data_IF_217304940865
#
_entry.id   IF_217304940865
#
_cell.length_a   1.000
_cell.length_b   1.000
_cell.length_c   1.000
_cell.angle_alpha   90.00
_cell.angle_beta   90.00
_cell.angle_gamma   90.00
#
_symmetry.space_group_name_H-M   'P 1'
#
loop_
_entity.id
_entity.type
_entity.pdbx_description
1 polymer ?
#
# COMPACT_ATOMS: atom_id res chain seq x y z
N UNK A 1 34.79 -19.62 40.81
CA UNK A 1 33.40 -20.55 40.37
C UNK A 1 32.75 -19.97 39.60
N UNK A 2 32.51 -20.02 38.31
CA UNK A 2 31.23 -19.07 37.51
C UNK A 2 29.96 -18.52 38.49
N UNK A 3 29.78 -17.63 37.56
CA UNK A 3 29.55 -16.50 36.41
C UNK A 3 28.34 -15.74 36.46
N UNK A 4 29.06 -14.23 35.49
CA UNK A 4 28.09 -13.02 35.39
C UNK A 4 26.47 -13.17 35.52
N UNK A 5 25.72 -12.44 36.69
CA UNK A 5 24.49 -12.58 35.76
C UNK A 5 24.35 -11.32 35.44
N UNK A 6 23.41 -11.76 33.58
CA UNK A 6 23.52 -10.67 32.66
C UNK A 6 21.97 -10.00 33.19
N UNK A 7 22.35 -9.00 33.29
CA UNK A 7 21.01 -8.29 32.82
C UNK A 7 20.35 -8.49 31.52
N UNK A 8 19.24 -9.37 31.74
CA UNK A 8 18.83 -9.41 30.58
C UNK A 8 18.19 -8.18 30.05
N UNK A 9 18.85 -7.70 28.57
CA UNK A 9 17.94 -5.91 28.41
C UNK A 9 17.33 -6.82 27.94
N UNK A 10 15.66 -6.96 28.27
CA UNK A 10 14.56 -7.07 28.01
C UNK A 10 14.61 -5.36 26.99
N UNK A 11 14.95 -5.43 25.59
CA UNK A 11 14.63 -5.08 24.50
C UNK A 11 12.69 -5.27 24.17
N UNK A 12 11.81 -4.63 24.22
CA UNK A 12 10.95 -5.66 23.77
C UNK A 12 11.30 -5.18 22.37
N UNK A 13 10.42 -6.74 21.85
CA UNK A 13 10.69 -6.79 20.54
C UNK A 13 10.10 -5.18 19.69
N UNK A 14 11.18 -4.33 19.22
CA UNK A 14 10.97 -2.82 18.47
C UNK A 14 9.41 -3.08 17.63
N UNK A 15 8.41 -2.47 17.97
CA UNK A 15 7.31 -2.20 17.16
C UNK A 15 8.25 -2.26 15.75
N UNK A 16 7.67 -3.23 14.95
CA UNK A 16 9.06 -3.57 13.51
C UNK A 16 7.80 -2.17 13.26
N UNK A 17 9.13 -0.93 12.46
CA UNK A 17 8.96 0.41 12.20
C UNK A 17 8.57 -0.47 10.40
N UNK A 18 7.57 -1.18 9.84
CA UNK A 18 7.47 -1.22 8.73
C UNK A 18 8.28 -0.60 7.73
N UNK A 19 9.04 -0.93 7.03
CA UNK A 19 9.44 0.38 6.03
C UNK A 19 8.70 1.17 5.34
N UNK A 20 9.20 2.37 4.72
CA UNK A 20 8.13 3.18 3.94
C UNK A 20 7.76 2.16 2.71
N UNK A 21 8.75 1.61 2.19
CA UNK A 21 8.13 0.64 0.72
C UNK A 21 6.88 -0.62 1.34
N UNK A 22 7.38 -1.22 2.26
CA UNK A 22 6.83 -2.26 3.26
C UNK A 22 5.47 -1.39 3.45
N UNK A 23 4.66 -0.13 3.69
CA UNK A 23 3.52 0.32 4.20
C UNK A 23 3.05 0.77 2.90
N UNK A 24 3.86 0.94 1.95
CA UNK A 24 3.42 1.74 0.33
C UNK A 24 2.70 0.58 -0.17
N UNK A 25 3.80 -0.92 -0.36
CA UNK A 25 3.30 -2.31 -0.91
C UNK A 25 1.38 -2.02 -0.07
N UNK A 26 1.55 -2.34 1.39
CA UNK A 26 0.05 -2.65 2.12
C UNK A 26 -0.99 -1.72 1.43
N UNK A 27 -0.76 -0.47 1.62
CA UNK A 27 -1.49 0.43 0.80
C UNK A 27 -1.94 0.38 -0.54
N UNK A 28 -1.00 -0.23 -1.52
CA UNK A 28 -1.60 -0.35 -2.45
C UNK A 28 -2.70 -1.49 -3.28
N UNK A 29 -1.82 -2.62 -2.30
CA UNK A 29 -2.92 -3.92 -2.19
C UNK A 29 -3.89 -4.11 -1.52
N UNK A 30 -4.50 -2.55 -0.39
CA UNK A 30 -5.39 -2.16 -0.03
C UNK A 30 -6.91 -2.09 -1.07
N UNK A 31 -5.81 -0.67 -1.58
CA UNK A 31 -6.46 0.17 -2.55
C UNK A 31 -6.76 -0.21 -3.68
N UNK A 32 -6.29 -2.02 -4.42
CA UNK A 32 -6.39 -2.76 -5.13
C UNK A 32 -7.52 -3.56 -4.79
N UNK A 33 -7.40 -4.08 -3.68
CA UNK A 33 -8.71 -5.29 -3.29
C UNK A 33 -9.91 -4.36 -2.85
N UNK A 34 -10.02 -2.82 -3.05
CA UNK A 34 -11.26 -2.42 -2.49
C UNK A 34 -11.89 -1.97 -4.08
N UNK A 35 -10.11 -1.90 -5.08
CA UNK A 35 -11.12 -1.18 -6.28
C UNK A 35 -11.85 -2.77 -7.27
N UNK A 36 -11.01 -3.77 -6.84
CA UNK A 36 -11.56 -5.25 -7.16
C UNK A 36 -13.37 -5.61 -6.48
N UNK A 37 -13.37 -5.30 -5.17
CA UNK A 37 -14.62 -5.33 -4.84
C UNK A 37 -15.96 -4.20 -5.13
N UNK A 38 -15.10 -3.01 -5.43
CA UNK A 38 -16.25 -1.82 -5.92
C UNK A 38 -16.72 -2.46 -7.12
N UNK A 39 -15.76 -3.26 -8.36
CA UNK A 39 -16.05 -3.44 -9.73
C UNK A 39 -17.12 -4.69 -9.36
N UNK A 40 -16.57 -5.77 -8.54
CA UNK A 40 -17.76 -6.85 -8.25
C UNK A 40 -19.19 -6.29 -7.85
N UNK A 41 -19.27 -5.11 -6.95
CA UNK A 41 -20.59 -4.73 -6.92
C UNK A 41 -20.76 -3.67 -8.18
N UNK A 42 -20.23 -2.88 -8.71
CA UNK A 42 -20.64 -1.96 -9.72
C UNK A 42 -20.19 -2.39 -11.17
N UNK A 43 -19.94 -3.30 -11.39
CA UNK A 43 -19.29 -4.19 -12.99
C UNK A 43 -18.50 -2.82 -13.77
N UNK A 44 -18.12 -1.81 -12.69
CA UNK A 44 -17.19 -1.01 -13.19
C UNK A 44 -16.29 -0.27 -12.05
N UNK A 45 -15.04 -0.04 -12.34
CA UNK A 45 -14.14 0.52 -11.70
C UNK A 45 -14.26 1.94 -11.44
N UNK A 46 -14.30 2.71 -9.94
CA UNK A 46 -14.43 4.29 -9.68
C UNK A 46 -13.67 5.13 -10.76
N UNK A 47 -14.24 6.21 -11.29
CA UNK A 47 -13.80 7.39 -11.57
C UNK A 47 -12.33 7.60 -11.07
N UNK A 48 -12.70 7.68 -9.39
CA UNK A 48 -11.28 8.11 -8.76
C UNK A 48 -11.54 7.43 -7.62
N UNK A 49 -10.90 7.46 -6.38
CA UNK A 49 -9.93 6.54 -5.57
C UNK A 49 -10.94 6.74 -4.18
N UNK A 50 -11.43 8.37 -4.51
CA UNK A 50 -12.16 8.96 -3.10
C UNK A 50 -13.61 8.13 -3.19
N UNK A 51 -14.32 7.51 -4.33
CA UNK A 51 -15.37 6.86 -4.45
C UNK A 51 -15.06 5.63 -3.73
N UNK A 52 -14.41 4.99 -3.22
CA UNK A 52 -14.61 3.60 -2.70
C UNK A 52 -14.43 3.80 -0.97
N UNK A 53 -14.45 5.15 -0.42
CA UNK A 53 -15.12 5.59 0.26
C UNK A 53 -16.75 5.46 0.90
N UNK A 54 -17.09 5.08 2.14
CA UNK A 54 -16.29 4.57 3.09
C UNK A 54 -16.66 3.06 3.00
N UNK A 55 -17.18 2.82 1.61
CA UNK A 55 -17.76 1.13 1.87
C UNK A 55 -17.21 0.18 1.89
N UNK A 56 -15.84 0.23 0.57
CA UNK A 56 -14.67 -0.30 0.46
C UNK A 56 -13.63 0.00 1.25
N UNK A 57 -13.31 1.20 1.45
CA UNK A 57 -12.04 1.73 2.10
C UNK A 57 -12.46 3.00 3.05
N UNK A 58 -11.92 2.46 4.49
CA UNK A 58 -12.19 3.76 5.31
C UNK A 58 -12.01 5.27 4.99
N UNK A 59 -10.63 5.26 4.35
CA UNK A 59 -9.97 6.38 4.27
C UNK A 59 -9.15 5.71 3.15
N UNK A 60 -9.26 6.61 2.11
CA UNK A 60 -7.58 6.23 0.99
C UNK A 60 -6.57 7.09 1.85
N UNK A 61 -5.36 6.03 1.89
CA UNK A 61 -3.93 6.40 2.09
C UNK A 61 -3.44 7.25 1.46
N UNK A 62 -2.29 8.10 2.03
CA UNK A 62 -1.23 8.49 1.21
C UNK A 62 0.13 7.70 1.18
N UNK A 63 0.83 8.14 0.23
CA UNK A 63 2.03 7.54 0.09
C UNK A 63 3.15 7.59 1.27
N UNK A 64 3.61 7.11 1.89
CA UNK A 64 4.29 7.23 3.61
C UNK A 64 5.97 7.82 3.18
N UNK A 65 6.36 7.90 2.28
CA UNK A 65 7.84 8.35 1.34
C UNK A 65 7.66 10.01 1.16
N UNK A 66 6.52 10.25 0.48
CA UNK A 66 6.71 11.58 -0.27
C UNK A 66 4.72 12.04 0.49
N UNK A 67 4.24 11.44 1.46
CA UNK A 67 2.88 12.42 1.85
C UNK A 67 1.96 12.45 1.05
N UNK A 68 2.60 12.15 -0.52
CA UNK A 68 1.28 12.37 -1.35
C UNK A 68 0.37 11.57 -1.54
N UNK A 69 -0.95 11.70 -2.70
CA UNK A 69 -1.46 10.83 -3.22
C UNK A 69 -1.08 9.49 -3.69
N UNK A 70 -1.56 8.42 -3.64
CA UNK A 70 -1.54 7.72 -4.90
C UNK A 70 -1.76 8.04 -6.18
N UNK A 71 -1.18 7.52 -7.55
CA UNK A 71 -1.53 7.71 -8.98
C UNK A 71 -2.75 6.58 -8.91
N UNK A 72 -3.54 7.08 -9.62
CA UNK A 72 -4.77 5.96 -10.17
C UNK A 72 -5.18 6.51 -11.45
N UNK A 73 -5.55 5.43 -12.20
CA UNK A 73 -5.83 4.76 -13.78
C UNK A 73 -7.04 3.96 -13.95
N UNK A 74 -7.84 3.98 -14.96
CA UNK A 74 -8.95 3.13 -14.87
C UNK A 74 -9.37 3.04 -16.47
N UNK A 75 -9.56 2.26 -17.06
CA UNK A 75 -10.71 2.43 -18.63
C UNK A 75 -12.22 2.23 -18.36
N UNK A 76 -12.22 1.89 -16.89
CA UNK A 76 -13.62 2.07 -16.38
C UNK A 76 -14.59 0.43 -16.24
N UNK A 77 -14.04 -0.49 -16.93
CA UNK A 77 -14.09 -1.85 -16.92
C UNK A 77 -13.40 -3.07 -16.64
N UNK A 78 -12.27 -2.80 -17.09
CA UNK A 78 -11.52 -4.44 -17.24
C UNK A 78 -10.46 -4.15 -16.56
N UNK A 79 -9.76 -3.10 -16.70
CA UNK A 79 -8.22 -2.47 -16.17
C UNK A 79 -8.08 -1.57 -15.24
N UNK A 80 -7.56 -1.51 -14.14
CA UNK A 80 -6.79 -0.17 -13.68
C UNK A 80 -5.25 -0.70 -13.20
N UNK A 81 -4.76 0.68 -12.98
CA UNK A 81 -3.21 1.10 -12.29
C UNK A 81 -3.39 1.97 -11.13
N UNK A 82 -2.77 1.24 -9.79
CA UNK A 82 -2.47 2.12 -8.93
C UNK A 82 -0.87 2.28 -8.63
N UNK A 83 -0.17 2.94 -8.80
CA UNK A 83 0.98 3.35 -8.37
C UNK A 83 1.62 4.87 -7.36
N UNK A 84 2.88 3.94 -6.69
CA UNK A 84 3.40 4.95 -5.99
C UNK A 84 3.56 6.84 -6.58
N UNK A 85 3.77 7.68 -6.13
CA UNK A 85 3.91 8.60 -6.95
C UNK A 85 5.25 9.29 -7.47
N UNK A 86 6.22 8.46 -6.64
CA UNK A 86 7.32 8.84 -7.10
C UNK A 86 8.18 7.50 -6.55
N UNK A 87 8.66 5.99 -7.49
CA UNK A 87 8.73 5.30 -7.06
C UNK A 87 10.43 5.33 -6.51
N UNK A 88 11.32 6.28 -7.17
CA UNK A 88 12.77 6.68 -6.67
C UNK A 88 12.74 6.82 -5.13
N UNK A 89 11.98 7.13 -4.42
CA UNK A 89 11.84 7.45 -2.98
C UNK A 89 11.61 6.01 -2.18
N UNK A 90 11.58 5.13 -3.79
CA UNK A 90 11.56 3.79 -2.72
C UNK A 90 13.19 2.81 -3.32
N UNK A 91 13.76 3.61 -3.95
CA UNK A 91 14.89 2.90 -4.94
C UNK A 91 14.37 1.83 -5.63
N UNK A 92 12.75 2.11 -6.35
CA UNK A 92 12.33 1.34 -7.70
C UNK A 92 12.74 1.70 -8.48
N UNK A 93 12.30 1.81 -9.74
CA UNK A 93 12.37 2.12 -11.34
C UNK A 93 10.72 2.12 -10.94
N UNK A 94 9.66 0.52 -10.60
CA UNK A 94 8.39 1.05 -11.00
C UNK A 94 7.61 0.40 -9.49
N UNK A 95 7.06 1.01 -9.01
CA UNK A 95 6.26 0.30 -7.79
C UNK A 95 4.64 0.45 -8.20
N UNK A 96 3.98 -0.30 -8.51
CA UNK A 96 2.71 -0.52 -8.74
C UNK A 96 2.04 -1.62 -8.69
N UNK A 97 0.85 -1.69 -8.62
CA UNK A 97 -0.36 -2.50 -8.89
C UNK A 97 -0.91 -2.59 -10.40
N UNK A 98 -1.38 -3.63 -11.11
CA UNK A 98 -2.08 -3.07 -12.32
C UNK A 98 -2.88 -4.48 -12.34
N UNK A 99 -4.12 -4.41 -12.17
CA UNK A 99 -5.14 -5.27 -12.18
C UNK A 99 -4.79 -6.39 -11.32
N UNK A 100 -4.81 -6.13 -10.07
CA UNK A 100 -3.96 -6.98 -8.35
C UNK A 100 -2.51 -7.38 -8.99
N UNK A 101 -1.56 -7.41 -9.84
CA UNK A 101 -0.79 -7.58 -10.22
C UNK A 101 0.86 -6.47 -9.67
N UNK A 102 1.11 -7.17 -8.82
CA UNK A 102 2.64 -6.32 -8.34
C UNK A 102 3.66 -5.72 -9.38
N UNK A 103 3.84 -4.54 -9.89
CA UNK A 103 4.60 -4.20 -10.74
C UNK A 103 5.92 -3.33 -9.87
N UNK A 104 6.67 -4.47 -9.41
CA UNK A 104 8.18 -3.65 -8.72
C UNK A 104 9.52 -4.02 -9.68
N UNK A 105 10.30 -3.19 -10.31
CA UNK A 105 11.54 -2.79 -10.52
C UNK A 105 11.99 -2.22 -10.27
#
# INVERSE_FOLDING_TARGET
FYQQGGKEHFVPPSAESESPIEQALADLQTISKSLDAFNSMNLKYPDRLEELQPDFITRVPTDPATGKAYMYQSDGTTKYSVSVPDPSAYNQKVLAIENGKIKKE
#
